data_IF_004397773009
#
_entry.id   IF_004397773009
#
_cell.length_a   1.000
_cell.length_b   1.000
_cell.length_c   1.000
_cell.angle_alpha   90.00
_cell.angle_beta   90.00
_cell.angle_gamma   90.00
#
_symmetry.space_group_name_H-M   'P 1'
#
loop_
_entity.id
_entity.type
_entity.pdbx_description
1 polymer ?
#
# COMPACT_ATOMS: atom_id res chain seq x y z
N UNK A 1 -9.92 -17.88 -2.45
CA UNK A 1 -10.21 -16.53 -2.96
C UNK A 1 -9.55 -15.28 -1.79
N UNK A 2 -8.56 -14.76 -2.26
CA UNK A 2 -7.65 -13.59 -1.59
C UNK A 2 -8.83 -12.38 -1.51
N UNK A 3 -9.68 -11.82 -0.27
CA UNK A 3 -9.74 -10.44 -0.09
C UNK A 3 -9.47 -9.71 -0.70
N UNK A 4 -10.14 -8.80 -1.86
CA UNK A 4 -9.34 -7.75 -2.54
C UNK A 4 -9.37 -6.61 -1.44
N UNK A 5 -8.83 -6.33 -0.41
CA UNK A 5 -8.78 -5.45 0.67
C UNK A 5 -7.84 -3.84 0.67
N UNK A 6 -8.59 -3.07 0.99
CA UNK A 6 -7.94 -1.65 1.11
C UNK A 6 -7.71 -1.19 2.80
N UNK A 7 -6.59 -1.41 3.06
CA UNK A 7 -6.03 -0.88 4.81
C UNK A 7 -6.37 0.38 4.82
N UNK A 8 -6.35 0.79 5.96
CA UNK A 8 -6.63 2.19 6.22
C UNK A 8 -5.83 3.15 5.87
N UNK A 9 -4.10 2.68 5.98
CA UNK A 9 -3.02 3.43 6.18
C UNK A 9 -3.14 3.48 4.45
N UNK A 10 -3.25 3.24 3.58
CA UNK A 10 -3.30 3.69 2.29
C UNK A 10 -4.47 4.16 1.90
N UNK A 11 -5.62 4.09 2.29
CA UNK A 11 -6.67 5.69 2.00
C UNK A 11 -5.79 7.15 2.51
N UNK A 12 -5.51 6.95 3.76
CA UNK A 12 -4.99 7.60 4.34
C UNK A 12 -3.63 8.50 3.54
N UNK A 13 -2.74 7.95 2.95
CA UNK A 13 -1.72 7.99 1.96
C UNK A 13 -1.72 8.38 0.23
N UNK A 14 -3.19 7.51 -0.27
CA UNK A 14 -3.91 8.18 -1.04
C UNK A 14 -4.86 9.71 -0.77
N UNK A 15 -5.51 9.75 0.61
CA UNK A 15 -5.64 10.98 0.18
C UNK A 15 -4.39 11.88 0.49
N UNK A 16 -3.49 11.96 1.39
CA UNK A 16 -2.78 13.08 1.31
C UNK A 16 -1.64 13.17 -0.02
N UNK A 17 -1.60 11.92 -0.41
CA UNK A 17 -1.11 12.28 -2.07
C UNK A 17 -1.61 13.29 -3.29
N UNK A 18 -3.63 13.24 -2.92
CA UNK A 18 -4.48 13.98 -3.72
C UNK A 18 -4.69 15.11 -3.37
N UNK A 19 -4.54 15.53 -1.66
CA UNK A 19 -4.23 16.74 -1.36
C UNK A 19 -3.34 17.62 -2.07
N UNK A 20 -1.93 17.25 -2.06
CA UNK A 20 -0.77 17.57 -2.25
C UNK A 20 -0.70 17.84 -3.85
N UNK A 21 -1.41 17.17 -4.62
CA UNK A 21 -1.49 17.36 -5.98
C UNK A 21 -2.77 18.25 -6.46
N UNK A 22 -4.08 18.21 -5.81
CA UNK A 22 -4.75 19.13 -6.06
C UNK A 22 -5.13 20.18 -4.79
N UNK A 23 -4.52 20.64 -4.33
CA UNK A 23 -5.06 21.79 -2.75
C UNK A 23 -6.06 21.96 -3.11
N UNK A 24 -6.51 22.58 -1.65
CA UNK A 24 -8.20 23.19 -1.47
C UNK A 24 -7.91 24.40 -2.38
N UNK A 25 -8.59 24.94 -2.93
CA UNK A 25 -8.28 26.35 -3.28
C UNK A 25 -8.92 27.43 -2.42
N UNK A 26 -9.61 27.38 -1.34
CA UNK A 26 -10.22 28.33 -0.83
C UNK A 26 -9.90 27.73 1.37
N UNK A 27 -8.66 26.38 1.20
CA UNK A 27 -8.82 25.57 2.33
C UNK A 27 -10.01 25.22 3.38
N UNK A 28 -10.82 24.94 2.17
CA UNK A 28 -12.35 24.14 2.88
C UNK A 28 -12.27 23.26 2.06
N UNK A 29 -12.62 23.36 0.73
CA UNK A 29 -13.48 22.31 -0.30
C UNK A 29 -12.44 21.79 -0.48
N UNK A 30 -12.80 20.54 -0.42
CA UNK A 30 -11.35 19.26 -1.15
C UNK A 30 -12.00 18.94 -2.55
N UNK A 31 -10.40 18.74 -3.07
CA UNK A 31 -10.84 18.15 -4.39
C UNK A 31 -11.78 16.47 -5.14
N UNK A 32 -12.17 16.71 -5.53
CA UNK A 32 -13.52 15.37 -5.74
C UNK A 32 -12.86 13.99 -5.23
N UNK A 33 -11.81 13.52 -5.77
CA UNK A 33 -11.12 12.20 -5.53
C UNK A 33 -10.27 12.12 -3.86
N UNK A 34 -10.32 13.03 -2.78
CA UNK A 34 -10.23 13.16 -2.25
C UNK A 34 -11.61 12.63 -1.29
N UNK A 35 -12.52 13.78 -1.65
CA UNK A 35 -13.58 13.36 -1.18
C UNK A 35 -14.57 11.72 -1.66
N UNK A 36 -13.69 11.30 -2.62
CA UNK A 36 -14.62 10.30 -2.80
C UNK A 36 -13.78 8.72 -2.09
N UNK A 37 -12.72 9.62 -1.83
CA UNK A 37 -11.92 8.78 -0.65
C UNK A 37 -12.01 9.04 0.87
N UNK A 38 -12.45 10.23 1.24
CA UNK A 38 -12.83 10.43 2.85
C UNK A 38 -14.64 9.45 3.24
N UNK A 39 -15.02 9.27 2.06
CA UNK A 39 -16.17 8.24 2.62
C UNK A 39 -15.94 7.32 3.10
N UNK A 40 -14.96 6.40 1.83
CA UNK A 40 -14.57 5.11 2.36
C UNK A 40 -13.78 4.67 3.34
N UNK A 41 -12.63 6.20 4.38
CA UNK A 41 -12.17 6.70 5.13
C UNK A 41 -13.25 6.40 6.57
N UNK A 42 -14.13 7.62 6.26
CA UNK A 42 -15.39 7.55 7.30
C UNK A 42 -16.25 6.32 7.52
N UNK A 43 -16.20 5.53 7.17
CA UNK A 43 -16.99 4.27 7.24
C UNK A 43 -15.98 3.47 7.97
N UNK A 44 -14.78 3.12 7.17
CA UNK A 44 -13.66 2.63 8.51
C UNK A 44 -13.67 2.97 9.39
N UNK A 45 -13.85 4.67 10.30
CA UNK A 45 -13.48 5.29 11.69
C UNK A 45 -15.09 5.10 12.50
N UNK A 46 -16.11 4.94 11.04
CA UNK A 46 -17.23 4.70 12.10
C UNK A 46 -17.45 3.26 12.30
N UNK A 47 -16.68 2.41 11.50
CA UNK A 47 -16.84 0.83 12.08
C UNK A 47 -15.65 0.45 13.01
N UNK A 48 -14.94 1.63 13.39
CA UNK A 48 -13.63 1.34 14.19
C UNK A 48 -12.94 -0.39 13.40
N UNK A 49 -13.08 -0.53 12.35
CA UNK A 49 -12.20 -1.33 11.08
C UNK A 49 -10.55 -0.83 10.72
N UNK A 50 -10.42 -1.69 10.40
CA UNK A 50 -8.64 -1.01 9.85
C UNK A 50 -8.90 -1.31 8.31
N UNK A 51 -9.62 -2.30 7.66
CA UNK A 51 -9.55 -2.53 6.15
C UNK A 51 -11.21 -2.51 5.46
N UNK A 52 -11.40 -2.13 4.12
CA UNK A 52 -12.70 -2.28 3.57
C UNK A 52 -12.54 -3.53 2.36
N UNK A 53 -13.21 -4.03 2.17
CA UNK A 53 -13.29 -4.38 0.72
C UNK A 53 -13.29 -3.32 -0.62
N UNK A 54 -12.53 -3.98 -1.04
CA UNK A 54 -12.40 -2.65 -2.59
C UNK A 54 -13.89 -2.96 -3.00
N UNK A 55 -14.43 -4.03 -3.15
CA UNK A 55 -15.97 -3.80 -3.93
C UNK A 55 -16.81 -3.42 -2.95
N UNK A 56 -16.60 -2.73 -1.79
CA UNK A 56 -17.42 -2.03 -1.06
C UNK A 56 -17.13 -0.32 -1.61
N UNK A 57 -15.80 -0.20 -2.20
CA UNK A 57 -15.68 1.16 -2.46
C UNK A 57 -16.80 1.44 -3.69
N UNK A 58 -17.12 2.80 -3.63
CA UNK A 58 -18.02 3.72 -4.63
C UNK A 58 -16.62 3.64 -6.16
N UNK A 59 -16.60 3.47 -7.32
CA UNK A 59 -16.03 3.72 -8.42
C UNK A 59 -14.69 4.65 -8.18
N UNK A 60 -15.84 6.16 -8.08
CA UNK A 60 -14.76 6.47 -8.06
C UNK A 60 -13.52 7.01 -6.93
N UNK A 61 -13.87 5.98 -5.69
CA UNK A 61 -12.80 6.17 -4.36
C UNK A 61 -11.97 4.89 -5.19
N UNK A 62 -12.52 3.91 -5.87
CA UNK A 62 -11.31 2.87 -6.37
C UNK A 62 -10.43 3.42 -7.30
N UNK A 63 -11.02 4.19 -8.49
CA UNK A 63 -10.32 4.76 -9.40
C UNK A 63 -9.27 5.90 -8.58
N UNK A 64 -9.60 6.76 -7.40
CA UNK A 64 -8.90 7.73 -6.74
C UNK A 64 -7.50 6.74 -6.43
N UNK A 65 -7.74 5.31 -5.87
CA UNK A 65 -7.05 4.94 -4.81
C UNK A 65 -5.92 3.51 -5.87
N UNK A 66 -6.55 3.41 -6.99
CA UNK A 66 -5.86 3.05 -7.82
C UNK A 66 -5.21 4.00 -8.56
N UNK A 67 -4.70 5.20 -9.26
CA UNK A 67 -4.19 6.03 -9.68
C UNK A 67 -3.14 6.35 -8.53
N UNK A 68 -3.47 6.55 -7.02
CA UNK A 68 -1.87 6.32 -6.07
C UNK A 68 -1.42 5.33 -6.19
N UNK A 69 -2.01 4.18 -6.29
CA UNK A 69 -1.02 2.86 -6.25
C UNK A 69 -0.16 3.01 -7.02
N UNK A 70 -0.48 3.32 -8.35
CA UNK A 70 0.14 3.11 -9.26
C UNK A 70 1.54 4.20 -9.43
N UNK A 71 1.35 5.12 -8.65
CA UNK A 71 3.40 6.06 -8.06
C UNK A 71 3.72 5.63 -6.93
N UNK A 72 2.95 3.95 -6.01
CA UNK A 72 4.04 3.40 -5.14
C UNK A 72 4.85 2.57 -6.16
N UNK A 73 5.98 2.26 -5.24
CA UNK A 73 6.75 1.03 -5.96
C UNK A 73 6.98 0.12 -5.96
N UNK A 74 6.75 -0.69 -7.34
CA UNK A 74 6.20 -1.94 -7.44
C UNK A 74 6.68 -2.90 -6.68
N UNK A 75 7.78 -3.11 -6.23
CA UNK A 75 8.40 -4.05 -5.23
C UNK A 75 9.24 -3.46 -4.23
N UNK A 76 9.44 -4.26 -3.25
CA UNK A 76 9.78 -3.86 -2.07
C UNK A 76 11.46 -4.32 -2.36
N UNK A 77 11.95 -4.80 -3.30
CA UNK A 77 13.27 -5.88 -3.43
C UNK A 77 13.90 -4.77 -3.37
N UNK A 78 15.38 -5.12 -2.66
CA UNK A 78 16.90 -4.23 -2.84
C UNK A 78 18.23 -5.19 -3.54
N UNK A 79 17.83 -5.68 -4.40
CA UNK A 79 18.41 -6.85 -5.32
C UNK A 79 19.31 -7.85 -4.43
N UNK A 80 18.82 -7.90 -3.05
CA UNK A 80 19.56 -8.78 -2.09
C UNK A 80 18.23 -10.07 -1.11
N UNK A 81 18.89 -11.14 -1.95
CA UNK A 81 17.72 -12.11 -1.42
C UNK A 81 18.24 -13.26 -0.76
N UNK A 82 17.94 -13.52 0.25
CA UNK A 82 18.41 -14.63 1.01
C UNK A 82 17.55 -15.83 0.97
N UNK A 83 16.25 -16.24 0.27
CA UNK A 83 15.19 -16.97 0.19
C UNK A 83 16.38 -17.70 -0.39
N UNK A 84 16.33 -17.41 -1.53
CA UNK A 84 17.72 -18.05 -2.47
C UNK A 84 18.39 -19.26 -2.05
N UNK A 85 18.97 -18.63 -0.71
CA UNK A 85 20.08 -19.50 0.14
C UNK A 85 19.36 -20.96 1.45
N UNK A 86 17.79 -20.59 1.28
CA UNK A 86 17.35 -21.59 2.20
C UNK A 86 16.18 -20.45 3.33
N UNK A 87 16.59 -19.36 3.13
CA UNK A 87 15.75 -18.73 4.46
C UNK A 87 13.92 -18.69 4.14
N UNK A 88 13.28 -19.06 4.95
CA UNK A 88 11.41 -18.78 4.55
C UNK A 88 11.34 -17.29 4.00
N UNK A 89 11.86 -15.97 4.98
CA UNK A 89 12.00 -15.02 4.78
C UNK A 89 13.22 -14.67 4.51
N UNK A 90 12.97 -13.38 3.49
CA UNK A 90 13.99 -12.58 2.58
C UNK A 90 14.87 -11.54 3.57
N UNK A 91 15.50 -11.64 4.10
CA UNK A 91 15.82 -10.98 5.25
C UNK A 91 16.36 -9.56 4.56
N UNK A 92 16.43 -9.51 2.93
CA UNK A 92 17.01 -8.07 2.17
C UNK A 92 15.34 -7.30 1.98
N UNK A 93 13.83 -8.01 2.12
CA UNK A 93 13.03 -7.03 1.46
C UNK A 93 11.74 -7.25 2.62
N UNK A 94 11.59 -8.87 3.19
CA UNK A 94 10.91 -8.91 4.60
C UNK A 94 9.32 -9.90 3.63
N UNK A 95 9.92 -10.13 2.57
CA UNK A 95 9.06 -11.13 1.69
C UNK A 95 9.14 -12.46 2.19
N UNK A 96 8.08 -13.36 2.22
CA UNK A 96 8.45 -15.16 2.06
C UNK A 96 8.76 -15.28 0.91
N UNK A 97 9.26 -16.47 0.96
CA UNK A 97 9.55 -17.19 -0.47
C UNK A 97 8.63 -17.41 -1.52
N UNK A 98 7.06 -17.16 -1.12
CA UNK A 98 5.82 -17.89 -1.54
C UNK A 98 5.94 -16.34 -2.68
N UNK A 99 5.85 -15.52 -1.67
CA UNK A 99 5.55 -14.14 -2.60
C UNK A 99 6.60 -13.56 -3.11
N UNK A 100 8.51 -13.78 -2.77
CA UNK A 100 9.25 -13.40 -4.08
C UNK A 100 9.24 -14.15 -5.05
N UNK A 101 8.69 -15.49 -5.23
CA UNK A 101 8.41 -16.20 -6.58
C UNK A 101 7.03 -15.71 -7.28
N UNK A 102 5.94 -15.70 -6.37
CA UNK A 102 4.87 -14.98 -7.36
C UNK A 102 4.68 -13.57 -7.21
N UNK A 103 5.47 -12.45 -7.29
CA UNK A 103 5.24 -11.54 -7.00
C UNK A 103 4.72 -10.54 -8.76
N UNK A 104 4.96 -11.12 -9.72
CA UNK A 104 4.59 -10.35 -10.56
C UNK A 104 3.09 -10.99 -10.48
N UNK A 105 2.71 -12.09 -10.05
CA UNK A 105 1.33 -12.64 -10.18
C UNK A 105 0.56 -11.67 -9.53
N UNK A 106 0.84 -11.25 -8.41
CA UNK A 106 0.18 -10.73 -7.11
C UNK A 106 -0.94 -9.27 -7.89
N UNK A 107 -2.11 -9.11 -7.36
CA UNK A 107 -3.12 -8.10 -7.75
C UNK A 107 -2.59 -6.93 -7.12
N UNK A 108 -2.82 -5.82 -7.00
CA UNK A 108 -2.31 -4.68 -6.23
C UNK A 108 -2.96 -4.40 -4.78
N UNK A 109 -4.39 -5.12 -4.84
CA UNK A 109 -4.04 -5.82 -3.32
C UNK A 109 -3.93 -6.31 -2.36
N UNK A 110 -3.23 -7.65 -3.15
CA UNK A 110 -2.18 -8.75 -2.45
C UNK A 110 -0.59 -8.12 -2.23
N UNK A 111 -0.54 -6.95 -3.41
CA UNK A 111 0.79 -6.18 -3.40
C UNK A 111 0.84 -5.30 -1.78
N UNK A 112 -0.48 -4.79 -1.83
CA UNK A 112 -0.30 -3.82 -0.41
C UNK A 112 -0.41 -4.36 0.80
N UNK A 113 -0.86 -5.54 0.78
CA UNK A 113 -0.98 -6.59 1.84
C UNK A 113 0.40 -6.90 2.17
N UNK A 114 1.35 -7.38 1.63
CA UNK A 114 2.31 -7.91 1.44
C UNK A 114 3.45 -6.40 2.36
N UNK A 115 3.17 -5.39 1.46
CA UNK A 115 3.68 -3.84 2.14
C UNK A 115 3.61 -3.58 2.93
N UNK A 116 2.14 -3.95 3.57
CA UNK A 116 1.70 -3.23 5.07
C UNK A 116 2.45 -3.91 6.55
N UNK A 117 2.47 -5.59 5.86
CA UNK A 117 2.63 -6.61 6.79
C UNK A 117 4.75 -6.05 6.80
N UNK A 118 5.27 -5.90 5.70
CA UNK A 118 6.58 -5.56 6.33
C UNK A 118 6.97 -4.82 6.82
N UNK A 119 6.56 -3.38 6.23
CA UNK A 119 6.76 -2.00 7.17
C UNK A 119 6.33 -2.35 7.88
N UNK A 120 5.20 -2.47 8.70
CA UNK A 120 5.01 -2.90 10.28
C UNK A 120 6.04 -3.91 10.81
N UNK A 121 6.75 -5.28 10.40
CA UNK A 121 7.65 -5.59 10.79
C UNK A 121 8.86 -4.83 10.65
N UNK A 122 9.42 -4.09 9.84
CA UNK A 122 10.21 -3.18 10.30
C UNK A 122 11.42 -4.05 10.05
N UNK A 123 11.82 -5.32 9.84
CA UNK A 123 13.26 -5.61 10.51
C UNK A 123 13.95 -6.09 9.35
N UNK A 124 13.28 -6.57 8.10
CA UNK A 124 14.26 -6.67 6.69
C UNK A 124 15.58 -5.35 6.97
N UNK A 125 16.51 -6.06 5.86
CA UNK A 125 17.34 -5.07 6.24
C UNK A 125 17.38 -3.53 5.57
N UNK A 126 16.16 -3.39 4.22
CA UNK A 126 15.68 -2.43 3.67
C UNK A 126 14.91 -1.10 4.42
N UNK A 127 14.57 -1.85 5.56
CA UNK A 127 14.68 -1.00 6.86
C UNK A 127 15.72 -0.06 7.13
N UNK A 128 16.96 -0.86 7.64
CA UNK A 128 17.64 -0.74 8.67
C UNK A 128 19.27 -1.10 7.81
N UNK A 129 19.90 -1.99 7.80
CA UNK A 129 20.83 -1.88 7.24
C UNK A 129 21.66 -1.54 5.82
N UNK A 130 20.85 -1.55 5.21
CA UNK A 130 20.92 -1.02 3.56
C UNK A 130 19.55 -0.76 3.23
N UNK A 131 18.76 0.72 4.02
CA UNK A 131 18.17 1.79 3.95
C UNK A 131 18.53 2.65 2.44
N UNK A 132 19.58 2.73 2.40
CA UNK A 132 20.11 3.53 0.85
C UNK A 132 19.90 2.70 -0.02
N UNK A 133 19.59 1.49 -0.27
CA UNK A 133 18.90 0.85 -1.97
C UNK A 133 17.82 0.88 -1.88
N UNK A 134 17.05 1.68 -1.23
CA UNK A 134 16.02 1.95 -1.58
C UNK A 134 15.29 3.02 -2.46
N UNK A 135 16.28 3.84 -2.85
CA UNK A 135 16.13 4.84 -3.79
C UNK A 135 16.95 4.71 -5.09
N UNK A 136 16.93 3.36 -5.86
CA UNK A 136 17.23 3.41 -6.87
C UNK A 136 16.01 3.13 -7.97
#
# INVERSE_FOLDING_TARGET
MSSASIHVTDLEAAINWWRERAPSPDGISAAPEVRALAEAYAVLALSRAAEVEAAALKPKALDAWMTWYATTPDSPCIAICSTAQGDAICKGCGRSFDEVQHWPALDPFEKRVVWHRIVQEGTAWRFNRYAERVTR
#
